data_IF_783773380593
#
_entry.id   IF_783773380593
#
_cell.length_a   1.000
_cell.length_b   1.000
_cell.length_c   1.000
_cell.angle_alpha   90.00
_cell.angle_beta   90.00
_cell.angle_gamma   90.00
#
_symmetry.space_group_name_H-M   'P 1'
#
loop_
_entity.id
_entity.type
_entity.pdbx_description
1 polymer ?
#
# COMPACT_ATOMS: atom_id res chain seq x y z
N UNK A 1 -3.46 18.39 5.84
CA UNK A 1 -2.67 18.31 6.14
C UNK A 1 -1.05 18.45 6.76
N UNK A 2 -0.80 17.18 6.10
CA UNK A 2 0.38 16.85 5.74
C UNK A 2 1.80 18.03 4.93
N UNK A 3 0.87 18.26 3.53
CA UNK A 3 1.52 19.29 3.05
C UNK A 3 1.55 20.72 3.53
N UNK A 4 0.48 20.99 4.58
CA UNK A 4 0.75 22.37 5.25
C UNK A 4 2.15 21.97 6.50
N UNK A 5 2.35 20.89 7.04
CA UNK A 5 3.67 20.67 7.91
C UNK A 5 4.81 20.53 7.13
N UNK A 6 5.27 20.13 5.81
CA UNK A 6 6.28 19.97 4.50
C UNK A 6 6.01 21.59 4.43
N UNK A 7 5.22 22.48 4.21
CA UNK A 7 5.28 23.49 3.69
C UNK A 7 6.05 24.53 5.08
N UNK A 8 5.45 24.36 5.79
CA UNK A 8 5.93 25.18 7.66
C UNK A 8 7.25 24.72 7.65
N UNK A 9 7.49 23.57 7.53
CA UNK A 9 9.21 23.16 8.28
C UNK A 9 9.79 23.30 6.86
N UNK A 10 9.87 23.96 5.63
CA UNK A 10 10.58 24.66 4.23
C UNK A 10 10.46 26.11 4.81
N UNK A 11 9.50 27.00 5.21
CA UNK A 11 9.89 27.45 5.50
C UNK A 11 10.47 27.88 6.63
N UNK A 12 10.44 27.07 7.78
CA UNK A 12 11.25 27.54 9.19
C UNK A 12 12.54 26.66 8.62
N UNK A 13 13.59 26.12 7.75
CA UNK A 13 14.59 25.40 7.93
C UNK A 13 14.51 24.67 8.77
N UNK A 14 13.49 23.68 8.61
CA UNK A 14 13.39 22.63 9.65
C UNK A 14 14.03 21.04 8.80
N UNK A 15 14.34 20.53 9.83
CA UNK A 15 15.24 18.77 9.03
C UNK A 15 14.36 17.65 9.34
N UNK A 16 12.90 17.87 9.96
CA UNK A 16 12.49 16.85 10.73
C UNK A 16 11.39 16.22 9.54
N UNK A 17 11.09 15.13 9.34
CA UNK A 17 10.52 14.13 9.01
C UNK A 17 8.87 14.26 8.84
N UNK A 18 8.12 14.45 8.08
CA UNK A 18 6.58 14.57 8.11
C UNK A 18 6.59 13.60 7.71
N UNK A 19 5.23 12.87 8.34
CA UNK A 19 4.55 11.51 7.90
C UNK A 19 3.09 11.07 8.18
N UNK A 20 2.92 11.34 6.73
CA UNK A 20 0.70 11.20 6.77
C UNK A 20 0.32 9.80 6.62
N UNK A 21 -0.08 9.39 7.61
CA UNK A 21 -1.04 7.77 7.84
C UNK A 21 -2.81 8.06 6.87
N UNK A 22 -2.92 7.27 5.71
CA UNK A 22 -3.93 7.86 5.12
C UNK A 22 -4.53 6.19 4.72
N UNK A 23 -5.75 5.70 5.01
CA UNK A 23 -6.31 4.47 4.71
C UNK A 23 -6.77 4.08 3.14
N UNK A 24 -7.05 3.22 2.98
CA UNK A 24 -7.24 2.50 1.47
C UNK A 24 -8.45 3.30 1.27
N UNK A 25 -10.05 3.07 2.41
CA UNK A 25 -10.77 3.83 2.15
C UNK A 25 -11.01 5.41 2.08
N UNK A 26 -10.26 5.87 2.50
CA UNK A 26 -10.20 7.56 2.62
C UNK A 26 -9.32 7.63 0.77
N UNK A 27 -8.40 6.49 0.56
CA UNK A 27 -8.29 7.14 -0.73
C UNK A 27 -9.37 6.82 -2.04
N UNK A 28 -10.76 6.90 -1.61
CA UNK A 28 -11.96 6.78 -2.42
C UNK A 28 -12.50 8.55 -2.51
N UNK A 29 -11.83 9.24 -1.63
CA UNK A 29 -12.57 10.51 -1.58
C UNK A 29 -11.01 11.49 -2.44
N UNK A 30 -12.08 12.35 -3.19
CA UNK A 30 -10.82 13.43 -3.61
C UNK A 30 -10.06 14.18 -3.52
N UNK A 31 -10.29 14.51 -2.05
CA UNK A 31 -9.49 15.31 -1.41
C UNK A 31 -7.91 14.92 -1.28
N UNK A 32 -7.70 13.46 -1.32
CA UNK A 32 -7.04 12.60 -1.30
C UNK A 32 -6.18 12.60 -2.31
N UNK A 33 -6.49 12.81 -3.84
CA UNK A 33 -6.17 12.64 -4.89
C UNK A 33 -5.65 14.24 -5.45
N UNK A 34 -6.50 15.35 -4.80
CA UNK A 34 -5.67 16.89 -4.70
C UNK A 34 -4.39 17.10 -4.11
N UNK A 35 -4.60 16.72 -2.88
CA UNK A 35 -3.44 16.31 -2.10
C UNK A 35 -1.62 15.62 -2.75
N UNK A 36 -2.55 14.49 -3.35
CA UNK A 36 -1.13 13.94 -3.89
C UNK A 36 -0.60 14.20 -5.13
N UNK A 37 -2.06 15.09 -5.86
CA UNK A 37 -1.30 15.99 -7.28
C UNK A 37 -0.31 16.96 -6.61
N UNK A 38 -0.89 18.19 -5.46
CA UNK A 38 0.19 18.75 -4.97
C UNK A 38 1.36 18.19 -4.28
N UNK A 39 0.86 17.17 -3.71
CA UNK A 39 2.36 16.71 -3.12
C UNK A 39 3.43 16.59 -4.25
N UNK A 40 3.20 15.98 -5.41
CA UNK A 40 4.07 15.25 -6.56
C UNK A 40 4.86 17.01 -7.17
N UNK A 41 4.24 18.00 -6.61
CA UNK A 41 5.81 19.05 -6.73
C UNK A 41 6.56 19.33 -5.29
N UNK A 42 6.28 18.59 -4.77
CA UNK A 42 7.40 18.96 -3.50
C UNK A 42 8.74 18.11 -4.03
N UNK A 43 10.33 18.87 -3.90
CA UNK A 43 11.74 18.97 -3.92
C UNK A 43 11.67 17.77 -2.57
N UNK A 44 11.50 18.11 -1.29
CA UNK A 44 11.74 17.75 -0.23
C UNK A 44 11.06 16.63 0.16
N UNK A 45 11.46 16.17 0.96
CA UNK A 45 11.01 14.62 1.75
C UNK A 45 9.60 14.43 1.99
N UNK A 46 8.59 14.07 1.91
CA UNK A 46 7.08 13.62 2.44
C UNK A 46 7.17 12.23 2.06
N UNK A 47 6.56 11.79 3.38
CA UNK A 47 6.56 10.06 3.33
C UNK A 47 5.12 9.82 3.82
N UNK A 48 4.40 9.47 3.00
CA UNK A 48 2.90 9.07 2.82
C UNK A 48 2.91 7.66 3.36
N UNK A 49 2.08 7.06 3.88
CA UNK A 49 1.87 5.81 4.38
C UNK A 49 0.43 5.54 4.08
N UNK A 50 0.33 4.75 2.80
CA UNK A 50 -1.20 4.06 2.49
C UNK A 50 -1.45 2.75 3.52
N UNK A 51 -2.08 2.92 4.23
CA UNK A 51 -2.66 1.99 5.54
C UNK A 51 -3.70 1.03 4.57
N UNK A 52 -3.68 -0.18 3.81
CA UNK A 52 -4.18 -0.69 2.91
C UNK A 52 -4.97 -2.23 3.99
N UNK A 53 -5.87 -2.12 4.12
CA UNK A 53 -6.60 -3.54 4.62
C UNK A 53 -7.83 -3.87 3.81
N UNK A 54 -8.15 -3.33 2.80
CA UNK A 54 -9.74 -3.97 2.28
C UNK A 54 -10.39 -3.07 2.71
N UNK A 55 -10.69 -2.60 3.80
CA UNK A 55 -11.98 -1.93 4.67
C UNK A 55 -12.02 -1.02 4.88
N UNK A 56 -12.78 -0.33 4.94
CA UNK A 56 -13.45 0.99 5.78
C UNK A 56 -14.26 0.85 6.92
N UNK A 57 -15.84 1.22 7.22
CA UNK A 57 -16.88 0.95 7.40
C UNK A 57 -17.14 -0.73 7.21
N UNK A 58 -17.34 -0.63 5.67
CA UNK A 58 -17.82 -1.59 4.85
C UNK A 58 -16.59 -1.88 4.30
N UNK A 59 -16.50 -2.85 3.55
CA UNK A 59 -15.54 -3.19 2.51
C UNK A 59 -15.52 -1.88 1.01
N UNK A 60 -14.49 -1.49 0.83
CA UNK A 60 -13.90 -0.22 -0.19
C UNK A 60 -14.98 -0.92 -1.68
N UNK A 61 -15.41 0.37 -1.91
CA UNK A 61 -16.31 -0.13 -3.56
C UNK A 61 -15.37 0.60 -4.75
N UNK A 62 -15.35 0.82 -5.95
CA UNK A 62 -14.63 1.87 -7.17
C UNK A 62 -13.38 1.45 -7.77
N UNK A 63 -13.38 1.97 -8.37
CA UNK A 63 -12.03 1.72 -9.44
C UNK A 63 -10.20 2.15 -8.42
N UNK A 64 -10.31 2.74 -7.38
CA UNK A 64 -8.95 2.60 -6.99
C UNK A 64 -9.77 1.21 -5.65
N UNK A 65 -10.24 1.16 -5.24
CA UNK A 65 -10.22 -0.62 -4.34
C UNK A 65 -10.16 -1.67 -5.38
N UNK A 66 -10.62 -1.36 -6.91
CA UNK A 66 -10.04 -2.98 -7.39
C UNK A 66 -8.51 -2.69 -8.16
N UNK A 67 -7.74 -1.29 -8.20
CA UNK A 67 -6.26 -1.01 -8.73
C UNK A 67 -6.09 -1.31 -6.84
N UNK A 68 -6.06 -1.41 -6.20
CA UNK A 68 -5.38 -1.48 -4.82
C UNK A 68 -5.13 -2.99 -4.81
N UNK A 69 -5.99 -3.94 -4.63
CA UNK A 69 -6.64 -4.85 -4.68
C UNK A 69 -5.95 -5.67 -6.01
N UNK A 70 -5.62 -5.23 -7.01
CA UNK A 70 -4.67 -5.66 -7.95
C UNK A 70 -3.31 -5.43 -7.72
N UNK A 71 -2.68 -4.37 -6.73
CA UNK A 71 -1.38 -4.50 -6.60
C UNK A 71 -1.40 -5.35 -5.22
N UNK A 72 -2.35 -5.95 -4.42
CA UNK A 72 -2.41 -6.48 -3.39
C UNK A 72 -1.84 -8.52 -3.99
N UNK A 73 -2.70 -8.56 -4.88
CA UNK A 73 -2.32 -9.60 -5.20
C UNK A 73 -1.18 -10.13 -6.63
N UNK A 74 -0.52 -8.49 -6.93
CA UNK A 74 0.37 -9.06 -8.24
C UNK A 74 1.87 -9.28 -7.60
N UNK A 75 2.14 -9.24 -5.98
CA UNK A 75 2.85 -9.74 -5.15
C UNK A 75 3.03 -11.23 -5.10
N UNK A 76 1.78 -12.04 -5.06
CA UNK A 76 1.66 -13.11 -5.74
C UNK A 76 2.14 -13.74 -7.14
N UNK A 77 1.73 -13.14 -7.87
CA UNK A 77 2.47 -13.54 -9.44
C UNK A 77 3.61 -12.77 -9.46
N UNK A 78 4.23 -11.72 -9.30
CA UNK A 78 5.71 -11.99 -9.42
C UNK A 78 6.74 -13.17 -8.45
N UNK A 79 6.25 -13.26 -7.78
CA UNK A 79 7.01 -14.66 -7.06
C UNK A 79 6.96 -16.07 -7.53
N UNK A 80 5.73 -15.85 -8.01
CA UNK A 80 5.15 -17.39 -8.94
C UNK A 80 5.85 -17.17 -10.82
N UNK A 81 6.20 -16.05 -11.07
CA UNK A 81 6.68 -15.31 -12.10
C UNK A 81 8.31 -15.85 -12.22
N UNK A 82 9.12 -15.38 -11.21
CA UNK A 82 10.55 -15.07 -10.89
C UNK A 82 10.46 -16.98 -10.74
N UNK A 83 9.93 -18.06 -10.01
CA UNK A 83 9.59 -19.16 -9.97
C UNK A 83 9.75 -19.75 -11.44
N UNK A 84 8.86 -19.35 -12.38
CA UNK A 84 8.33 -20.15 -13.92
C UNK A 84 10.36 -19.59 -14.29
N UNK A 85 10.68 -18.24 -14.21
CA UNK A 85 12.00 -18.05 -15.32
C UNK A 85 12.97 -18.75 -14.53
N UNK A 86 13.17 -18.82 -13.88
CA UNK A 86 14.32 -19.48 -12.88
C UNK A 86 14.18 -21.26 -13.02
N UNK A 87 12.73 -21.65 -13.42
CA UNK A 87 12.74 -22.58 -13.94
C UNK A 87 13.03 -22.94 -15.52
N UNK A 88 12.51 -22.23 -16.32
CA UNK A 88 12.51 -21.68 -17.85
C UNK A 88 14.06 -21.75 -17.83
N UNK A 89 15.29 -20.91 -17.68
CA UNK A 89 16.60 -20.60 -17.35
C UNK A 89 17.22 -22.34 -16.84
N UNK A 90 16.63 -23.09 -16.09
CA UNK A 90 17.27 -24.41 -16.61
C UNK A 90 17.41 -25.43 -17.69
N UNK A 91 16.34 -24.80 -18.71
CA UNK A 91 15.96 -25.69 -19.80
C UNK A 91 17.58 -25.23 -20.63
N UNK A 92 17.98 -26.11 -21.04
CA UNK A 92 19.32 -26.13 -21.71
C UNK A 92 19.25 -25.52 -23.48
N UNK A 93 19.57 -24.30 -23.50
CA UNK A 93 19.33 -24.20 -25.12
C UNK A 93 18.70 -23.58 -25.50
N UNK A 94 17.36 -23.82 -24.91
CA UNK A 94 15.90 -22.55 -25.49
C UNK A 94 15.22 -22.06 -24.77
N UNK A 95 15.56 -21.80 -23.34
CA UNK A 95 15.07 -20.90 -21.92
C UNK A 95 15.18 -19.98 -22.27
N UNK A 96 16.09 -19.20 -22.71
CA UNK A 96 16.75 -17.49 -22.94
C UNK A 96 15.76 -17.47 -24.14
N UNK A 97 15.67 -18.09 -25.19
CA UNK A 97 14.80 -17.60 -26.35
C UNK A 97 13.62 -17.18 -26.09
N UNK A 98 12.84 -18.57 -25.12
CA UNK A 98 11.59 -18.34 -24.56
C UNK A 98 11.11 -16.82 -24.24
N UNK A 99 12.05 -16.85 -23.20
CA UNK A 99 12.39 -16.11 -22.21
C UNK A 99 12.49 -14.25 -22.85
N UNK A 100 13.12 -14.35 -23.72
CA UNK A 100 13.33 -13.25 -24.37
C UNK A 100 11.99 -12.95 -25.41
N UNK A 101 11.78 -13.87 -26.04
CA UNK A 101 10.18 -13.55 -27.16
C UNK A 101 9.28 -13.11 -26.06
N UNK A 102 9.12 -13.97 -24.82
CA UNK A 102 8.20 -13.78 -23.44
C UNK A 102 8.36 -12.20 -23.01
N UNK A 103 9.43 -11.49 -22.79
CA UNK A 103 10.24 -10.22 -22.99
C UNK A 103 9.10 -9.10 -23.50
N UNK A 104 9.18 -9.67 -25.13
CA UNK A 104 9.17 -8.70 -26.23
C UNK A 104 7.56 -8.71 -26.60
N UNK A 105 7.12 -9.97 -26.32
CA UNK A 105 5.48 -9.63 -26.45
C UNK A 105 4.47 -9.15 -25.54
N UNK A 106 5.60 -9.24 -23.88
CA UNK A 106 5.00 -8.51 -23.44
C UNK A 106 5.24 -7.07 -22.76
N UNK A 107 6.02 -6.43 -23.95
CA UNK A 107 6.19 -4.72 -24.08
C UNK A 107 5.10 -3.81 -24.02
N UNK A 108 4.38 -4.41 -24.57
CA UNK A 108 2.93 -3.56 -24.34
C UNK A 108 1.64 -3.74 -23.65
N UNK A 109 1.68 -5.30 -22.92
CA UNK A 109 1.15 -5.68 -21.45
C UNK A 109 1.63 -4.94 -20.19
N UNK A 110 3.21 -4.63 -19.88
CA UNK A 110 3.97 -4.58 -19.10
C UNK A 110 3.85 -3.22 -18.47
N UNK A 111 2.85 -2.24 -19.60
CA UNK A 111 2.53 -1.00 -18.63
C UNK A 111 1.44 -1.06 -18.22
N UNK A 112 0.35 -1.84 -18.03
CA UNK A 112 -1.05 -2.50 -17.40
C UNK A 112 -0.81 -2.68 -15.86
N UNK A 113 0.46 -3.44 -15.66
CA UNK A 113 0.66 -4.22 -14.15
C UNK A 113 1.69 -4.40 -13.65
N UNK A 114 2.41 -2.74 -13.54
CA UNK A 114 3.71 -2.46 -12.72
C UNK A 114 3.12 -2.21 -11.61
N UNK A 115 3.06 -3.09 -10.22
CA UNK A 115 2.87 -2.68 -9.04
C UNK A 115 3.02 -0.99 -8.61
N UNK A 116 2.16 -0.39 -8.12
CA UNK A 116 2.26 1.81 -8.00
C UNK A 116 2.43 2.20 -9.14
N UNK A 117 2.47 1.99 -10.53
CA UNK A 117 2.67 2.70 -11.43
C UNK A 117 2.10 4.09 -11.34
N UNK A 118 0.73 3.78 -11.14
CA UNK A 118 0.12 4.96 -11.02
C UNK A 118 0.23 6.10 -10.23
N UNK A 119 1.08 5.89 -9.02
CA UNK A 119 1.39 6.71 -7.93
C UNK A 119 2.85 7.42 -8.99
N UNK A 120 3.90 6.53 -9.28
CA UNK A 120 4.65 6.61 -9.83
C UNK A 120 4.30 7.74 -11.17
N UNK A 121 3.34 7.52 -11.68
CA UNK A 121 2.95 8.57 -13.03
C UNK A 121 2.39 9.35 -12.53
N UNK A 122 1.85 9.82 -11.31
CA UNK A 122 1.54 11.01 -10.34
C UNK A 122 2.94 11.53 -9.65
N UNK A 123 3.84 11.18 -10.06
CA UNK A 123 5.47 11.67 -9.92
C UNK A 123 5.58 11.92 -8.01
N UNK A 124 4.96 10.62 -7.53
CA UNK A 124 5.58 10.12 -6.02
C UNK A 124 6.02 8.41 -6.39
N UNK A 125 7.77 8.63 -5.41
CA UNK A 125 8.04 7.00 -5.16
C UNK A 125 7.21 6.05 -4.44
N UNK A 126 6.94 5.16 -5.24
CA UNK A 126 6.44 3.89 -4.78
C UNK A 126 7.24 3.23 -3.91
N UNK A 127 7.00 2.80 -2.77
CA UNK A 127 7.44 1.65 -2.33
C UNK A 127 6.28 0.57 -1.61
N UNK A 128 6.31 -0.33 -2.08
CA UNK A 128 5.45 -1.92 -1.59
C UNK A 128 4.69 -2.63 -2.67
N UNK A 129 3.69 -3.30 -2.67
CA UNK A 129 3.17 -3.38 -1.01
C UNK A 129 3.75 -4.36 0.10
N UNK A 130 4.07 -4.06 1.39
CA UNK A 130 4.88 -4.18 2.61
C UNK A 130 3.89 -4.85 3.48
N UNK A 131 4.23 -6.11 3.98
CA UNK A 131 3.50 -6.48 4.87
C UNK A 131 3.75 -5.63 6.33
N UNK A 132 2.84 -4.95 7.02
CA UNK A 132 2.67 -3.64 7.92
C UNK A 132 2.76 -4.53 9.31
N UNK A 133 2.45 -5.53 9.49
CA UNK A 133 2.56 -6.68 10.62
C UNK A 133 4.42 -7.15 10.94
N UNK A 134 5.10 -6.71 9.69
CA UNK A 134 6.83 -7.02 9.71
C UNK A 134 7.59 -5.66 10.36
N UNK A 135 7.89 -5.58 11.59
CA UNK A 135 8.07 -4.36 12.18
C UNK A 135 9.67 -4.26 11.26
N UNK A 136 10.43 -5.11 11.28
CA UNK A 136 11.80 -5.12 10.72
C UNK A 136 11.94 -4.67 9.78
N UNK A 137 10.95 -5.31 8.98
CA UNK A 137 11.05 -4.61 7.51
C UNK A 137 10.54 -3.29 7.06
N UNK A 138 9.52 -2.58 8.09
CA UNK A 138 8.90 -1.45 8.50
C UNK A 138 10.04 -0.40 8.57
N UNK A 139 10.81 -0.62 9.54
CA UNK A 139 12.07 0.22 10.02
C UNK A 139 12.96 0.22 8.75
N UNK A 140 12.85 -0.64 7.95
CA UNK A 140 13.71 -0.66 6.62
C UNK A 140 13.38 0.08 5.75
N UNK A 141 12.23 0.29 4.97
CA UNK A 141 11.40 0.96 4.33
C UNK A 141 11.84 2.58 4.81
N UNK A 142 11.08 2.47 6.04
CA UNK A 142 10.89 3.82 6.68
C UNK A 142 12.48 4.38 6.26
N UNK A 143 13.51 3.94 6.43
CA UNK A 143 14.85 4.23 6.13
C UNK A 143 15.19 4.28 5.08
N UNK A 144 14.89 3.77 4.05
CA UNK A 144 14.49 4.24 2.81
C UNK A 144 13.94 5.14 2.16
N UNK A 145 13.12 5.19 2.49
CA UNK A 145 11.98 6.30 2.20
C UNK A 145 12.31 7.54 2.88
N UNK A 146 13.08 7.90 3.88
CA UNK A 146 13.79 8.93 4.18
C UNK A 146 14.69 9.36 3.61
N UNK A 147 15.74 8.97 2.35
CA UNK A 147 16.75 9.01 1.85
C UNK A 147 15.89 9.59 0.38
N UNK A 148 14.84 9.39 0.25
CA UNK A 148 14.32 10.09 -1.07
C UNK A 148 14.05 11.25 -1.42
N UNK A 149 15.01 12.24 -1.96
CA UNK A 149 14.01 13.09 -2.21
C UNK A 149 12.99 13.88 -2.76
N UNK A 150 12.09 14.18 -2.55
CA UNK A 150 10.29 14.26 -3.03
C UNK A 150 9.56 13.54 -2.40
N UNK A 151 8.52 13.23 -3.08
CA UNK A 151 6.99 12.25 -1.99
C UNK A 151 7.21 11.11 -2.13
N UNK A 152 7.06 10.20 -1.16
CA UNK A 152 7.23 8.79 -1.28
C UNK A 152 5.94 8.58 -1.07
N UNK A 153 5.10 7.55 -1.48
CA UNK A 153 4.02 6.65 -1.01
C UNK A 153 4.48 4.77 -0.45
N UNK A 154 4.45 4.63 0.96
CA UNK A 154 4.66 3.41 1.32
C UNK A 154 3.29 2.85 1.44
N UNK A 155 2.92 1.80 0.60
CA UNK A 155 1.97 0.98 0.73
C UNK A 155 2.12 -0.05 1.39
N UNK A 156 1.66 -0.22 2.78
CA UNK A 156 1.47 -1.56 3.67
C UNK A 156 0.22 -2.12 3.76
N UNK A 157 0.06 -3.13 3.64
CA UNK A 157 -0.88 -4.28 3.82
C UNK A 157 -0.83 -4.81 5.50
N UNK A 158 -1.98 -4.85 5.85
CA UNK A 158 -2.36 -4.67 7.70
C UNK A 158 -3.79 -5.48 7.06
N UNK A 159 -3.70 -6.31 8.41
CA UNK A 159 -5.39 -6.96 8.44
C UNK A 159 -5.87 -6.48 10.11
N UNK A 160 -7.21 -5.68 9.69
CA UNK A 160 -7.63 -5.51 10.73
C UNK A 160 -8.35 -6.59 11.76
N UNK A 161 -7.90 -5.88 12.90
CA UNK A 161 -8.20 -6.68 13.97
C UNK A 161 -7.22 -7.91 14.56
N UNK A 162 -6.20 -7.87 14.01
CA UNK A 162 -5.11 -9.07 13.48
C UNK A 162 -4.67 -8.93 15.34
N UNK A 163 -4.39 -9.79 15.89
CA UNK A 163 -3.87 -10.73 17.10
C UNK A 163 -5.27 -10.63 17.94
N UNK A 164 -6.90 -10.09 17.74
CA UNK A 164 -8.21 -10.27 18.20
C UNK A 164 -9.19 -11.18 17.13
N UNK A 165 -8.62 -12.74 17.36
CA UNK A 165 -9.80 -13.60 16.12
C UNK A 165 -11.17 -12.96 16.36
N UNK A 166 -12.05 -12.76 17.26
CA UNK A 166 -13.49 -11.83 16.84
C UNK A 166 -13.25 -11.20 15.77
N UNK A 167 -12.23 -10.24 16.22
CA UNK A 167 -12.42 -8.90 15.80
C UNK A 167 -11.82 -9.08 13.84
N UNK A 168 -10.64 -10.27 13.53
CA UNK A 168 -10.23 -10.65 12.29
C UNK A 168 -11.37 -11.68 11.73
N UNK A 169 -12.44 -11.82 12.06
CA UNK A 169 -13.68 -12.74 11.49
C UNK A 169 -15.06 -11.74 11.20
N UNK A 170 -15.42 -10.49 11.89
CA UNK A 170 -16.07 -9.92 11.69
C UNK A 170 -15.38 -8.54 11.69
N UNK A 171 -14.78 -8.02 10.98
CA UNK A 171 -14.06 -6.46 11.16
C UNK A 171 -15.07 -5.41 11.74
N UNK A 172 -15.96 -5.12 10.83
CA UNK A 172 -17.17 -4.13 10.16
C UNK A 172 -17.73 -4.08 11.99
N UNK A 173 -18.07 -4.73 12.64
CA UNK A 173 -18.09 -5.37 13.71
C UNK A 173 -17.33 -4.47 14.78
N UNK A 174 -15.97 -4.79 15.06
CA UNK A 174 -15.15 -4.04 15.32
C UNK A 174 -14.58 -2.61 15.16
N UNK A 175 -15.21 -2.25 13.93
CA UNK A 175 -14.80 -0.57 13.65
C UNK A 175 -14.67 0.31 14.36
N UNK A 176 -16.12 0.39 15.30
CA UNK A 176 -16.04 1.47 16.27
C UNK A 176 -16.90 0.74 17.58
N UNK A 177 -16.56 -0.28 18.37
CA UNK A 177 -16.95 -0.62 19.51
C UNK A 177 -16.82 0.46 20.60
N UNK A 178 -17.81 -0.22 21.49
CA UNK A 178 -18.04 0.44 22.81
C UNK A 178 -16.70 -0.71 23.66
N UNK A 179 -16.60 -0.48 25.08
CA UNK A 179 -15.64 -1.09 25.96
C UNK A 179 -16.52 -2.28 26.09
N UNK A 180 -16.03 -3.63 25.72
CA UNK A 180 -16.28 -4.83 25.72
C UNK A 180 -15.49 -6.18 27.05
N UNK A 181 -15.87 -7.14 27.64
CA UNK A 181 -14.67 -7.74 27.75
C UNK A 181 -14.30 -8.77 26.86
N UNK A 182 -13.07 -9.05 27.11
CA UNK A 182 -12.50 -9.82 26.47
C UNK A 182 -12.71 -11.12 26.46
N UNK A 183 -13.46 -11.61 27.93
CA UNK A 183 -13.91 -13.23 28.06
C UNK A 183 -15.11 -13.31 27.45
N UNK A 184 -15.41 -14.73 26.51
CA UNK A 184 -16.42 -14.97 25.65
C UNK A 184 -17.51 -14.18 25.80
N UNK A 185 -17.82 -12.93 25.61
CA UNK A 185 -18.88 -12.57 25.12
C UNK A 185 -19.82 -13.78 24.32
N UNK A 186 -20.73 -14.23 24.91
CA UNK A 186 -22.02 -14.56 24.27
C UNK A 186 -22.26 -13.33 23.97
N UNK A 187 -22.45 -13.79 22.40
CA UNK A 187 -22.89 -12.45 21.43
C UNK A 187 -24.07 -11.77 21.36
N UNK A 188 -25.18 -11.48 22.48
CA UNK A 188 -26.40 -11.09 22.49
C UNK A 188 -26.10 -9.57 23.17
N UNK A 189 -24.54 -9.01 23.02
CA UNK A 189 -24.87 -7.35 23.88
C UNK A 189 -24.37 -6.08 22.78
N UNK A 190 -23.74 -7.03 21.43
CA UNK A 190 -23.30 -6.12 20.45
C UNK A 190 -24.61 -5.91 19.40
N UNK A 191 -25.34 -5.16 20.22
CA UNK A 191 -26.37 -4.35 19.15
C UNK A 191 -25.46 -3.57 18.46
N UNK A 192 -25.89 -3.73 16.88
CA UNK A 192 -25.68 -2.69 16.01
C UNK A 192 -27.23 -1.31 16.44
N UNK A 193 -26.42 -0.03 16.40
CA UNK A 193 -27.03 1.02 16.26
C UNK A 193 -26.54 1.55 14.84
#
# INVERSE_FOLDING_TARGET
AGLGYVAARELQGGTHSVVSIIGDGSMTGGMAYEALNNASRLKSNFIIVLNDNNMSISENVGGMSQYLNGLRTAQAYTGLKKGVEDTLKKIPGKGDRIIYHMKRTKSGIKQLFVPGMFFEDMGLTYLGPINGHDCSRMIQVFQEAKKVQGPVLIHVKTEKGRGYEPAMRHPARFHGTSAFDLEPVSYTHLRAH
#
